data_IF_625048628235
#
_entry.id   IF_625048628235
#
_cell.length_a   1.000
_cell.length_b   1.000
_cell.length_c   1.000
_cell.angle_alpha   90.00
_cell.angle_beta   90.00
_cell.angle_gamma   90.00
#
_symmetry.space_group_name_H-M   'P 1'
#
loop_
_entity.id
_entity.type
_entity.pdbx_description
1 polymer ?
#
# COMPACT_ATOMS: atom_id res chain seq x y z
N UNK A 1 -18.36 -11.49 -6.10
CA UNK A 1 -18.13 -10.02 -5.59
C UNK A 1 -17.20 -9.17 -5.94
N UNK A 2 -17.20 -8.43 -5.87
CA UNK A 2 -15.61 -7.44 -6.14
C UNK A 2 -14.55 -7.71 -5.66
N UNK A 3 -13.39 -8.94 -6.13
CA UNK A 3 -12.48 -9.15 -5.64
C UNK A 3 -11.39 -7.99 -5.43
N UNK A 4 -11.29 -6.86 -5.11
CA UNK A 4 -10.74 -5.90 -4.69
C UNK A 4 -10.46 -5.34 -3.57
N UNK A 5 -9.32 -5.70 -2.83
CA UNK A 5 -8.71 -5.69 -1.51
C UNK A 5 -9.76 -3.89 -0.52
N UNK A 6 -9.93 -4.39 0.08
CA UNK A 6 -10.59 -3.07 0.49
C UNK A 6 -9.58 -1.76 1.13
N UNK A 7 -8.19 -2.29 1.52
CA UNK A 7 -7.36 -1.42 1.79
C UNK A 7 -6.43 -1.21 0.85
N UNK A 8 -6.01 0.13 0.08
CA UNK A 8 -4.68 0.06 -0.50
C UNK A 8 -3.78 0.90 -0.09
N UNK A 9 -2.19 0.53 0.40
CA UNK A 9 -1.04 1.02 1.20
C UNK A 9 -0.15 1.76 -0.36
N UNK A 10 -0.23 3.30 -0.28
CA UNK A 10 0.31 3.56 -1.36
C UNK A 10 1.47 4.43 -0.18
N UNK A 11 2.53 4.78 -0.97
CA UNK A 11 3.89 5.05 -0.58
C UNK A 11 4.55 5.95 -1.85
N UNK A 12 5.28 6.50 -1.39
CA UNK A 12 6.25 7.11 -2.47
C UNK A 12 7.58 6.86 -3.33
N UNK A 13 7.92 5.89 -2.35
CA UNK A 13 9.19 5.18 -2.97
C UNK A 13 9.69 4.07 -2.28
N UNK A 14 10.39 3.33 -3.12
CA UNK A 14 10.76 2.14 -2.82
C UNK A 14 11.15 2.29 -1.02
N UNK A 15 12.12 3.35 -0.58
CA UNK A 15 12.71 2.99 0.67
C UNK A 15 11.40 3.49 1.84
N UNK A 16 10.59 4.52 1.20
CA UNK A 16 9.24 4.04 1.93
C UNK A 16 8.94 2.54 2.83
N UNK A 17 9.13 1.82 1.78
CA UNK A 17 8.54 0.83 2.25
C UNK A 17 8.83 -0.10 3.74
N UNK A 18 10.45 0.08 3.96
CA UNK A 18 10.68 -0.04 5.05
C UNK A 18 9.97 0.42 6.36
N UNK A 19 9.23 1.49 6.33
CA UNK A 19 7.89 2.09 7.05
C UNK A 19 6.61 1.62 6.88
N UNK A 20 6.33 1.41 5.89
CA UNK A 20 4.85 1.14 5.53
C UNK A 20 4.72 -0.48 5.60
N UNK A 21 5.73 -1.32 5.70
CA UNK A 21 5.97 -2.98 5.78
C UNK A 21 4.80 -2.63 7.11
N UNK A 22 4.69 -1.84 8.03
CA UNK A 22 4.19 -2.15 9.50
C UNK A 22 2.93 -2.21 9.13
N UNK A 23 2.73 -1.37 8.49
CA UNK A 23 0.79 -1.77 8.02
C UNK A 23 0.30 -2.74 7.22
N UNK A 24 1.30 -3.27 6.82
CA UNK A 24 0.61 -4.44 5.73
C UNK A 24 0.75 -5.50 7.05
N UNK A 25 1.81 -5.62 7.56
CA UNK A 25 2.15 -6.71 8.71
C UNK A 25 0.72 -6.83 9.96
N UNK A 26 0.31 -5.59 10.07
CA UNK A 26 -1.00 -5.63 10.47
C UNK A 26 -2.31 -6.21 10.14
N UNK A 27 -2.52 -5.57 8.60
CA UNK A 27 -3.23 -6.43 7.93
C UNK A 27 -3.24 -7.51 7.43
N UNK A 28 -2.11 -8.00 7.58
CA UNK A 28 -2.12 -9.83 7.22
C UNK A 28 -2.52 -10.33 8.57
N UNK A 29 -2.32 -9.92 9.97
CA UNK A 29 -2.67 -10.54 11.35
C UNK A 29 -4.07 -10.81 11.67
N UNK A 30 -4.74 -9.28 10.99
CA UNK A 30 -6.06 -9.07 11.05
C UNK A 30 -6.72 -10.15 9.89
N UNK A 31 -6.07 -10.73 9.27
CA UNK A 31 -7.06 -11.33 8.01
C UNK A 31 -7.69 -10.23 6.99
N UNK A 32 -6.64 -9.02 7.28
CA UNK A 32 -7.45 -7.96 5.96
C UNK A 32 -7.03 -7.89 4.81
N UNK A 33 -7.25 -8.22 3.68
CA UNK A 33 -6.73 -8.11 2.60
C UNK A 33 -6.12 -6.81 1.24
N UNK A 34 -5.35 -6.58 1.38
CA UNK A 34 -4.88 -5.19 0.67
C UNK A 34 -3.90 -5.15 -0.67
N UNK A 35 -3.71 -3.46 -0.85
CA UNK A 35 -3.21 -3.68 -2.06
C UNK A 35 -1.69 -2.82 -1.80
N UNK A 36 -0.36 -2.93 -2.18
CA UNK A 36 0.62 -2.20 -1.96
C UNK A 36 1.22 -1.51 -3.38
N UNK A 37 1.10 -0.15 -3.79
CA UNK A 37 2.05 0.43 -4.58
C UNK A 37 2.32 1.85 -4.41
N UNK A 38 3.35 1.92 -4.90
CA UNK A 38 4.24 3.18 -5.33
C UNK A 38 3.76 4.32 -6.36
N UNK A 39 3.44 5.22 -5.90
CA UNK A 39 2.95 6.36 -6.04
C UNK A 39 3.40 7.79 -5.75
N UNK A 40 4.29 8.35 -6.22
CA UNK A 40 4.88 9.62 -6.07
C UNK A 40 4.42 10.89 -6.59
N UNK A 41 3.46 11.85 -5.41
CA UNK A 41 3.02 12.60 -6.14
C UNK A 41 4.06 13.82 -6.87
N UNK A 42 5.26 13.97 -6.66
CA UNK A 42 6.25 14.52 -7.40
C UNK A 42 6.74 14.27 -8.54
N UNK A 43 7.31 13.02 -8.67
CA UNK A 43 7.67 11.99 -9.67
C UNK A 43 6.44 11.54 -11.05
N UNK A 44 5.01 11.21 -10.06
CA UNK A 44 4.08 10.34 -10.88
C UNK A 44 3.00 11.42 -10.54
N UNK A 45 2.76 12.44 -10.73
CA UNK A 45 1.62 13.20 -10.67
C UNK A 45 0.32 12.92 -11.19
N UNK A 46 0.25 12.21 -12.31
CA UNK A 46 -0.94 11.75 -13.13
C UNK A 46 -0.99 10.55 -12.79
N UNK A 47 -0.40 9.64 -12.20
CA UNK A 47 -1.21 8.40 -11.17
C UNK A 47 -1.75 8.30 -10.75
#
# INVERSE_FOLDING_TARGET
MSERPAVAIIMGSQSDWETMKNAADTLDTLDIGYEARIVSAHRTPDR
#
